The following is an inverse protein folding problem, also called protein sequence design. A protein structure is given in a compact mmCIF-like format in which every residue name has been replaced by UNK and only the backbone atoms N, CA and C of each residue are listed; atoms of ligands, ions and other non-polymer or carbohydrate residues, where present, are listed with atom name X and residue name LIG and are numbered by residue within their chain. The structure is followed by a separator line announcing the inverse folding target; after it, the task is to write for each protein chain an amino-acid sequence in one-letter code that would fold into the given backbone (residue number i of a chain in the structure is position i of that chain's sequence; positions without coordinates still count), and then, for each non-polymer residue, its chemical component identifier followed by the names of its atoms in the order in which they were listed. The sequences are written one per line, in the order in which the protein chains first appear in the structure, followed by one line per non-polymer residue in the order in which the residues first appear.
data_IF_381123201796
#
_entry.id   IF_381123201796
#
_cell.length_a   1.000
_cell.length_b   1.000
_cell.length_c   1.000
_cell.angle_alpha   90.00
_cell.angle_beta   90.00
_cell.angle_gamma   90.00
#
_symmetry.space_group_name_H-M   'P 1'
#
loop_
_entity.id
_entity.type
_entity.pdbx_description
1 polymer ?
#
# COMPACT_ATOMS: atom_id res chain seq x y z
N UNK A 1 -1.44 -5.41 5.98
CA UNK A 1 -2.51 -5.10 5.38
C UNK A 1 -2.51 -3.82 5.83
N UNK A 2 -2.75 -3.40 7.16
CA UNK A 2 -2.65 -1.96 7.09
C UNK A 2 -2.12 -0.77 5.93
N UNK A 3 -0.54 -1.46 6.06
CA UNK A 3 -0.03 -0.43 5.14
C UNK A 3 -0.47 -0.14 4.10
N UNK A 4 -1.56 -1.28 3.19
CA UNK A 4 -2.50 -0.81 2.02
C UNK A 4 -3.31 -0.12 1.46
N UNK A 5 -4.14 -0.12 2.77
CA UNK A 5 -5.40 0.64 2.69
C UNK A 5 -5.20 2.17 3.23
N UNK A 6 -5.00 2.05 4.52
CA UNK A 6 -4.25 3.68 5.35
C UNK A 6 -3.82 4.88 3.85
N UNK A 7 -2.93 4.81 3.20
CA UNK A 7 -2.33 5.71 2.25
C UNK A 7 -3.20 5.87 0.97
N UNK A 8 -4.14 5.19 0.61
CA UNK A 8 -5.15 5.50 -0.44
C UNK A 8 -5.72 6.32 0.43
N UNK A 9 -6.67 5.98 1.50
CA UNK A 9 -7.72 6.38 2.49
C UNK A 9 -7.14 7.88 3.31
N UNK A 10 -6.29 7.97 3.38
CA UNK A 10 -5.40 9.00 4.11
C UNK A 10 -5.78 10.67 3.85
N UNK A 11 -5.98 10.85 2.34
CA UNK A 11 -6.24 12.62 1.41
C UNK A 11 -7.96 12.60 2.24
N UNK A 12 -8.33 11.38 1.98
CA UNK A 12 -9.96 11.83 2.09
C UNK A 12 -10.66 12.62 3.46
N UNK A 13 -10.00 12.26 4.18
CA UNK A 13 -10.78 13.57 5.32
C UNK A 13 -10.05 14.70 5.57
N UNK A 14 -8.84 15.03 4.93
CA UNK A 14 -8.11 16.22 5.07
C UNK A 14 -8.47 16.86 3.66
N UNK A 15 -9.23 16.50 2.89
CA UNK A 15 -9.36 17.27 1.52
C UNK A 15 -9.47 18.15 1.04
N UNK A 16 -10.25 19.00 2.06
CA UNK A 16 -10.37 20.31 1.82
C UNK A 16 -9.48 21.28 2.64
N UNK A 17 -8.71 21.17 3.66
CA UNK A 17 -6.98 21.58 3.83
C UNK A 17 -6.22 21.06 2.66
N UNK A 18 -6.31 20.17 2.16
CA UNK A 18 -5.65 20.19 0.27
C UNK A 18 -5.59 21.18 -0.56
N UNK A 19 -7.17 21.03 -0.80
CA UNK A 19 -7.73 22.33 -1.89
C UNK A 19 -7.62 23.52 -1.18
N UNK A 20 -7.66 23.96 -0.25
CA UNK A 20 -7.42 25.40 0.29
C UNK A 20 -6.17 25.83 0.20
N UNK A 21 -5.10 24.85 0.92
CA UNK A 21 -3.83 25.11 0.77
C UNK A 21 -2.97 25.33 -0.81
N UNK A 22 -2.97 23.86 -1.74
CA UNK A 22 -2.98 24.20 -2.90
C UNK A 22 -3.58 24.76 -4.08
N UNK A 23 -4.81 25.70 -3.47
CA UNK A 23 -5.23 26.28 -4.32
C UNK A 23 -6.33 25.60 -5.61
N UNK A 24 -6.69 24.10 -5.44
CA UNK A 24 -7.28 23.54 -6.29
C UNK A 24 -8.88 23.34 -6.05
N UNK A 25 -9.57 23.52 -7.23
CA UNK A 25 -10.83 23.04 -7.10
C UNK A 25 -10.99 21.90 -6.93
N UNK A 26 -12.36 21.87 -6.46
CA UNK A 26 -13.12 20.33 -6.22
C UNK A 26 -13.24 19.19 -7.19
N UNK A 27 -13.06 19.23 -8.93
CA UNK A 27 -12.99 18.56 -9.48
C UNK A 27 -11.50 18.03 -9.30
N UNK A 28 -10.37 18.93 -9.78
CA UNK A 28 -9.01 18.58 -9.36
C UNK A 28 -8.75 17.57 -8.25
N UNK A 29 -9.36 18.38 -7.45
CA UNK A 29 -8.71 17.28 -5.72
C UNK A 29 -9.85 16.23 -6.02
N UNK A 30 -10.80 15.84 -7.15
CA UNK A 30 -11.43 14.30 -7.11
C UNK A 30 -10.65 13.71 -7.80
N UNK A 31 -9.94 13.75 -8.62
CA UNK A 31 -8.53 12.84 -9.11
C UNK A 31 -7.89 12.21 -8.60
N UNK A 32 -7.79 13.04 -6.73
CA UNK A 32 -6.70 12.24 -6.13
C UNK A 32 -7.47 10.99 -5.05
N UNK A 33 -8.44 10.99 -5.22
CA UNK A 33 -9.67 9.80 -4.75
C UNK A 33 -9.96 8.68 -5.46
N UNK A 34 -10.07 9.58 -6.80
CA UNK A 34 -10.14 8.30 -8.27
C UNK A 34 -9.21 8.05 -8.93
N UNK A 35 -7.55 8.23 -8.74
CA UNK A 35 -6.88 7.68 -9.35
C UNK A 35 -6.21 6.58 -8.87
N UNK A 36 -6.26 5.77 -7.55
CA UNK A 36 -6.20 4.75 -7.64
C UNK A 36 -7.60 3.37 -7.55
N UNK A 37 -8.28 4.26 -8.23
CA UNK A 37 -9.48 3.21 -8.64
C UNK A 37 -8.87 2.93 -9.97
N UNK A 38 -9.18 3.73 -10.61
CA UNK A 38 -7.76 4.09 -12.01
C UNK A 38 -6.78 2.77 -12.28
N UNK A 39 -5.44 3.43 -11.02
CA UNK A 39 -4.20 2.27 -10.87
C UNK A 39 -4.63 0.59 -10.97
N UNK A 40 -5.64 0.61 -9.90
CA UNK A 40 -6.20 -0.78 -10.13
C UNK A 40 -6.50 -1.89 -11.27
N UNK A 41 -7.78 -0.58 -11.75
CA UNK A 41 -8.14 -1.39 -13.03
C UNK A 41 -6.71 -1.24 -14.17
N UNK A 42 -6.14 -0.48 -14.66
CA UNK A 42 -5.26 -0.22 -15.31
C UNK A 42 -3.72 -1.61 -15.28
N UNK A 43 -3.31 -1.33 -14.17
CA UNK A 43 -2.34 -2.48 -14.09
C UNK A 43 -2.61 -3.83 -13.00
N UNK A 44 -3.29 -4.09 -13.01
CA UNK A 44 -4.42 -5.66 -12.29
C UNK A 44 -3.30 -6.12 -13.20
N UNK A 45 -3.04 -6.74 -14.43
CA UNK A 45 -2.19 -7.22 -15.35
C UNK A 45 -1.03 -7.40 -15.09
N UNK A 46 -0.35 -5.63 -15.32
CA UNK A 46 1.03 -5.93 -14.83
C UNK A 46 1.74 -6.08 -13.50
N UNK A 47 0.25 -6.07 -12.38
CA UNK A 47 0.39 -6.43 -10.90
C UNK A 47 0.94 -7.91 -11.48
N UNK A 48 0.32 -8.62 -11.96
CA UNK A 48 0.48 -10.26 -12.25
C UNK A 48 1.31 -10.77 -12.82
N UNK A 49 2.26 -9.63 -14.17
CA UNK A 49 3.33 -9.91 -14.62
C UNK A 49 4.50 -9.75 -13.36
N UNK A 50 4.64 -8.92 -13.23
CA UNK A 50 5.26 -8.37 -11.97
C UNK A 50 5.53 -9.88 -10.77
N UNK A 51 4.56 -10.33 -10.36
CA UNK A 51 4.61 -11.29 -9.60
C UNK A 51 5.24 -12.83 -9.97
N UNK A 52 4.70 -13.08 -11.58
CA UNK A 52 5.09 -13.93 -12.34
C UNK A 52 6.64 -14.27 -12.57
N UNK A 53 7.27 -12.80 -12.34
CA UNK A 53 8.75 -12.52 -12.60
C UNK A 53 9.30 -12.38 -11.44
N UNK A 54 9.20 -11.71 -10.91
CA UNK A 54 9.96 -11.15 -9.70
C UNK A 54 9.55 -12.32 -8.24
N UNK A 55 8.28 -13.07 -8.78
CA UNK A 55 7.72 -13.50 -7.47
C UNK A 55 7.52 -13.55 -6.25
N UNK A 56 6.48 -13.66 -5.44
CA UNK A 56 5.14 -13.61 -4.40
C UNK A 56 6.42 -12.67 -3.45
N UNK A 57 7.44 -12.31 -2.89
CA UNK A 57 7.95 -11.78 -1.66
C UNK A 57 8.73 -10.91 -2.47
N UNK A 58 9.31 -10.47 -3.74
CA UNK A 58 9.96 -9.76 -4.17
C UNK A 58 8.63 -8.53 -4.56
N UNK A 59 7.55 -9.15 -5.12
CA UNK A 59 6.22 -8.28 -5.25
C UNK A 59 6.49 -7.24 -4.02
N UNK A 60 6.08 -8.31 -2.69
CA UNK A 60 5.36 -7.98 -1.93
C UNK A 60 6.68 -6.48 -1.16
N UNK A 61 7.86 -6.50 -1.26
CA UNK A 61 8.63 -5.75 -0.84
C UNK A 61 8.79 -4.49 -1.96
N UNK A 62 8.55 -4.75 -2.82
CA UNK A 62 8.78 -3.35 -4.13
C UNK A 62 7.09 -2.80 -3.65
N UNK A 63 5.58 -3.57 -2.84
CA UNK A 63 4.71 -2.75 -2.74
C UNK A 63 4.85 -1.83 -1.55
N UNK A 64 5.70 -2.20 -0.68
CA UNK A 64 5.77 -1.46 0.53
C UNK A 64 6.70 -0.73 0.20
N UNK A 65 7.83 -0.88 -0.78
CA UNK A 65 8.51 0.67 -0.99
C UNK A 65 8.25 1.25 -1.84
N UNK A 66 7.06 1.05 -2.72
CA UNK A 66 6.42 1.87 -3.56
C UNK A 66 5.50 2.51 -2.57
N UNK A 67 5.00 1.97 -1.62
CA UNK A 67 3.94 3.24 -1.02
C UNK A 67 4.89 4.05 -0.29
N UNK A 68 5.87 4.01 0.48
CA UNK A 68 6.50 3.99 1.82
C UNK A 68 7.22 5.30 0.28
N UNK A 69 8.32 5.17 -0.39
CA UNK A 69 8.45 6.79 -1.84
C UNK A 69 7.34 7.31 -2.43
N UNK A 70 6.16 6.82 -2.46
CA UNK A 70 4.72 7.58 -2.86
C UNK A 70 4.45 8.46 -1.80
N UNK A 71 4.31 7.87 -0.43
CA UNK A 71 4.23 8.48 0.58
C UNK A 71 4.82 10.11 1.07
N UNK A 72 6.42 9.71 0.88
CA UNK A 72 7.28 10.84 0.50
C UNK A 72 6.61 11.65 -0.27
N UNK A 73 6.43 11.22 -1.65
CA UNK A 73 6.60 12.24 -2.53
C UNK A 73 5.40 13.18 -2.68
N UNK A 74 4.46 12.16 -2.03
CA UNK A 74 2.92 12.97 -1.94
C UNK A 74 2.91 14.05 -1.06
N UNK A 75 4.41 13.94 -0.05
CA UNK A 75 4.43 15.20 1.09
C UNK A 75 5.05 16.60 0.77
N UNK A 76 5.55 16.51 -0.76
CA UNK A 76 6.48 17.64 -1.11
C UNK A 76 5.16 18.49 -1.79
N UNK A 77 5.30 19.67 -1.69
CA UNK A 77 4.50 20.77 -1.59
C UNK A 77 4.36 21.31 -2.93
N UNK A 78 2.76 21.25 -3.72
CA UNK A 78 2.54 21.09 -5.10
C UNK A 78 1.37 19.76 -5.52
N UNK A 79 0.75 20.22 -6.39
CA UNK A 79 -0.48 18.90 -6.88
C UNK A 79 0.32 18.17 -7.62
N UNK A 80 0.89 18.67 -8.44
CA UNK A 80 1.99 17.37 -9.06
C UNK A 80 2.53 16.43 -8.83
N UNK A 81 3.16 16.97 -7.49
CA UNK A 81 3.97 15.66 -6.54
C UNK A 81 3.00 14.90 -5.69
N UNK A 82 1.85 15.76 -5.15
CA UNK A 82 0.98 14.89 -4.80
C UNK A 82 0.12 13.94 -5.73
N UNK A 83 -0.48 14.44 -7.12
CA UNK A 83 -0.83 13.28 -7.83
C UNK A 83 0.15 12.52 -7.88
N UNK A 84 1.29 12.67 -8.50
CA UNK A 84 2.78 11.64 -8.40
C UNK A 84 2.80 10.34 -7.67
N UNK A 85 2.70 10.90 -6.39
CA UNK A 85 2.81 10.48 -4.89
C UNK A 85 1.83 9.14 -4.89
N UNK A 86 0.47 9.99 -5.22
CA UNK A 86 -0.90 8.88 -5.45
C UNK A 86 -0.61 7.67 -6.36
N UNK A 87 -0.35 7.78 -7.34
CA UNK A 87 -0.09 7.13 -8.80
C UNK A 87 0.67 6.01 -8.38
N UNK A 88 2.75 6.30 -7.55
CA UNK A 88 3.10 5.45 -7.35
C UNK A 88 2.35 4.58 -6.14
N UNK A 89 1.83 5.13 -5.02
CA UNK A 89 1.15 4.21 -4.36
C UNK A 89 -0.41 3.65 -4.65
N UNK A 90 -0.68 3.69 -5.57
CA UNK A 90 -1.80 2.95 -6.18
C UNK A 90 -1.59 1.91 -7.05
N UNK A 91 -0.33 2.03 -7.95
CA UNK A 91 0.55 1.39 -8.34
C UNK A 91 0.80 -0.04 -7.85
N UNK A 92 1.62 0.51 -6.55
CA UNK A 92 2.51 -0.47 -5.52
C UNK A 92 1.42 -0.82 -5.28
N UNK A 93 0.22 -0.74 -4.22
CA UNK A 93 -0.89 -1.77 -3.84
C UNK A 93 -1.88 -2.28 -4.73
N UNK A 94 -2.16 -2.02 -6.10
CA UNK A 94 -2.45 -2.79 -7.03
C UNK A 94 -1.57 -4.13 -6.83
N UNK A 95 -0.17 -3.94 -7.10
CA UNK A 95 0.81 -5.40 -6.26
C UNK A 95 0.42 -6.12 -5.98
N UNK A 96 -0.09 -5.18 -4.29
CA UNK A 96 -0.27 -5.75 -2.72
C UNK A 96 -1.09 -6.58 -2.85
N UNK A 97 -2.34 -5.50 -3.68
CA UNK A 97 -3.82 -6.45 -3.28
C UNK A 97 -3.45 -7.68 -3.96
N UNK A 98 -2.83 -7.91 -5.39
CA UNK A 98 -2.51 -9.20 -5.76
C UNK A 98 -2.16 -10.26 -5.51
N UNK A 99 -0.78 -9.58 -5.07
CA UNK A 99 0.41 -10.26 -4.46
C UNK A 99 -0.20 -11.67 -2.84
N UNK A 100 -0.52 -10.61 -2.16
CA UNK A 100 -1.16 -10.99 -0.49
C UNK A 100 -2.29 -12.53 -0.78
N UNK A 101 -3.18 -12.42 -1.44
CA UNK A 101 -4.06 -13.68 -1.83
C UNK A 101 -3.40 -14.37 -2.33
N UNK A 102 -2.14 -14.71 -3.35
CA UNK A 102 -1.34 -15.49 -3.48
C UNK A 102 -0.75 -15.89 -2.87
N UNK A 103 0.08 -15.41 -2.11
CA UNK A 103 0.71 -15.90 -0.65
C UNK A 103 -0.26 -16.40 -0.04
N UNK A 104 -1.15 -16.29 0.53
CA UNK A 104 -2.49 -16.28 1.57
C UNK A 104 -2.32 -18.03 1.10
N UNK A 105 -2.76 -18.18 0.10
CA UNK A 105 -3.16 -19.54 -0.97
C UNK A 105 -2.39 -20.41 -1.06
N UNK A 106 -0.70 -20.37 -1.29
CA UNK A 106 0.55 -21.13 -1.20
C UNK A 106 1.01 -21.37 0.15
N UNK A 107 1.06 -20.53 1.19
CA UNK A 107 1.30 -21.26 2.39
C UNK A 107 0.26 -20.90 3.17
N UNK A 108 -0.52 -21.30 3.18
CA UNK A 108 -1.94 -21.27 4.37
C UNK A 108 -2.96 -22.88 4.44
N UNK A 109 -2.63 -23.85 5.09
CA UNK A 109 -3.23 -25.04 4.90
C UNK A 109 -4.62 -24.83 4.28
N UNK A 110 -5.16 -25.40 3.71
CA UNK A 110 -6.67 -25.18 2.65
C UNK A 110 -7.63 -24.88 3.90
N UNK A 111 -8.10 -25.65 4.96
CA UNK A 111 -8.98 -25.60 5.93
C UNK A 111 -8.74 -24.02 6.50
N UNK A 112 -7.81 -23.08 6.50
CA UNK A 112 -7.42 -22.14 7.12
C UNK A 112 -7.37 -20.92 6.04
N UNK A 113 -7.76 -21.21 4.92
CA UNK A 113 -7.34 -20.14 3.71
C UNK A 113 -8.52 -19.35 3.64
N UNK A 114 -9.48 -19.72 4.07
CA UNK A 114 -11.09 -18.70 4.09
C UNK A 114 -10.75 -17.95 5.80
N UNK A 115 -10.32 -18.43 6.74
CA UNK A 115 -10.26 -17.70 8.16
C UNK A 115 -9.13 -16.40 7.92
N UNK A 116 -7.72 -16.75 7.45
CA UNK A 116 -6.67 -15.79 7.02
C UNK A 116 -7.35 -14.82 6.25
N UNK A 117 -7.67 -14.89 5.05
CA UNK A 117 -7.91 -14.09 4.63
C UNK A 117 -9.37 -13.37 5.08
N UNK A 118 -10.06 -13.99 5.11
CA UNK A 118 -11.02 -12.91 6.15
C UNK A 118 -10.54 -11.69 7.31
N UNK A 119 -9.60 -12.86 7.79
CA UNK A 119 -8.60 -12.20 9.12
C UNK A 119 -7.82 -10.95 8.10
N UNK A 120 -7.46 -10.77 6.83
CA UNK A 120 -6.41 -10.22 6.21
C UNK A 120 -7.68 -8.79 6.01
N UNK A 121 -8.84 -9.02 5.35
CA UNK A 121 -9.91 -8.12 5.57
C UNK A 121 -10.19 -7.31 6.25
N UNK A 122 -10.34 -7.47 7.25
CA UNK A 122 -10.68 -7.03 8.57
C UNK A 122 -9.95 -6.42 9.28
N UNK A 123 -8.58 -6.44 8.76
CA UNK A 123 -7.43 -5.53 8.93
C UNK A 123 -7.07 -4.72 8.11
N UNK A 124 -7.51 -5.01 6.51
CA UNK A 124 -8.19 -3.73 5.66
C UNK A 124 -8.44 -2.49 5.95
N UNK A 125 -10.07 -3.23 6.45
CA UNK A 125 -11.15 -1.89 7.18
C UNK A 125 -10.65 -1.61 8.14
N UNK A 126 -10.10 -1.95 9.23
CA UNK A 126 -9.55 -1.56 10.22
C UNK A 126 -8.72 -0.76 10.10
N UNK A 127 -7.70 -0.91 9.59
CA UNK A 127 -6.55 0.49 9.20
C UNK A 127 -7.27 1.57 7.98
N UNK A 128 -7.88 1.24 7.29
CA UNK A 128 -9.26 2.18 6.62
C UNK A 128 -9.68 3.35 7.66
N UNK A 129 -10.57 2.27 8.44
CA UNK A 129 -11.29 3.13 9.53
C UNK A 129 -10.36 4.11 10.55
N UNK A 130 -8.82 3.57 11.00
CA UNK A 130 -8.08 4.39 11.68
C UNK A 130 -7.42 5.49 10.95
N UNK A 131 -7.13 4.78 9.93
CA UNK A 131 -6.40 6.13 8.94
C UNK A 131 -7.87 7.59 8.91
N UNK A 132 -8.99 7.04 8.46
CA UNK A 132 -9.72 7.89 8.47
C UNK A 132 -10.35 9.00 10.10
N UNK A 133 -10.45 8.30 10.87
CA UNK A 133 -10.68 8.74 12.58
C UNK A 133 -9.43 9.75 12.51
N UNK A 134 -8.24 8.89 12.80
CA UNK A 134 -6.66 9.96 13.25
C UNK A 134 -6.13 11.05 12.22
N UNK A 135 -6.29 10.52 10.91
CA UNK A 135 -5.71 11.51 10.16
C UNK A 135 -6.25 13.14 10.34
N UNK A 136 -8.08 13.36 10.75
CA UNK A 136 -7.95 14.51 11.25
C UNK A 136 -7.26 15.11 12.12
N UNK A 137 -7.15 14.86 13.19
CA UNK A 137 -6.64 15.14 14.72
C UNK A 137 -5.44 15.45 14.51
N UNK A 138 -4.75 14.12 13.60
CA UNK A 138 -3.20 14.73 13.91
C UNK A 138 -3.16 16.00 12.43
N UNK A 139 -3.69 15.91 11.52
CA UNK A 139 -3.46 16.83 10.97
C UNK A 139 -3.63 18.64 11.11
N UNK A 140 -4.70 18.65 12.28
CA UNK A 140 -5.06 19.64 12.92
C UNK A 140 -3.70 20.00 14.10
N UNK A 141 -2.81 19.42 14.02
CA UNK A 141 -1.50 19.68 15.23
C UNK A 141 -0.60 19.91 14.24
N UNK A 142 -0.51 19.18 12.85
CA UNK A 142 0.94 19.07 12.39
C UNK A 142 0.99 18.96 11.04
N UNK A 143 -0.42 19.86 10.74
CA UNK A 143 -0.40 19.92 9.62
C UNK A 143 -0.54 18.37 8.21
N UNK A 144 -1.63 18.75 7.30
CA UNK A 144 -1.82 17.67 6.80
C UNK A 144 -0.99 16.58 6.35
N UNK A 145 0.50 17.62 5.54
CA UNK A 145 1.35 16.92 5.17
C UNK A 145 2.09 16.24 5.90
N UNK A 146 2.57 16.29 7.40
CA UNK A 146 2.98 15.45 8.37
C UNK A 146 2.33 14.54 8.46
N UNK A 147 0.68 14.53 8.58
CA UNK A 147 0.24 13.83 8.75
C UNK A 147 -0.33 12.71 8.05
N UNK A 148 -0.46 12.94 6.68
CA UNK A 148 0.13 12.08 5.63
C UNK A 148 1.30 10.75 6.03
N UNK A 149 2.80 11.87 6.27
CA UNK A 149 3.98 11.15 6.24
C UNK A 149 3.73 10.21 7.51
N UNK A 150 3.08 10.71 8.61
CA UNK A 150 3.07 9.94 9.95
C UNK A 150 2.52 8.69 9.82
N UNK A 151 1.48 8.55 8.68
CA UNK A 151 0.96 6.84 8.28
C UNK A 151 2.39 5.84 7.49
N UNK A 152 3.31 6.69 7.47
CA UNK A 152 4.62 5.98 7.04
C UNK A 152 5.58 5.00 7.87
N UNK A 153 4.99 5.11 9.09
CA UNK A 153 5.46 4.34 10.46
C UNK A 153 4.80 2.81 10.36
N UNK A 154 3.76 2.64 9.84
CA UNK A 154 3.07 1.18 9.83
C UNK A 154 3.55 0.68 8.86
N UNK A 155 3.76 1.49 7.37
CA UNK A 155 4.59 0.92 6.42
C UNK A 155 5.96 0.51 6.51
N UNK A 156 6.72 1.14 7.25
CA UNK A 156 8.15 1.24 7.84
C UNK A 156 8.27 -0.05 8.47
N UNK A 157 7.00 -0.27 9.78
CA UNK A 157 7.29 -1.78 10.45
C UNK A 157 6.86 -2.68 9.45
N UNK A 158 6.01 -2.79 8.31
CA UNK A 158 5.70 -3.96 7.73
C UNK A 158 6.83 -3.78 7.21
N UNK A 159 7.71 -3.12 6.33
CA UNK A 159 8.88 -3.52 5.74
C UNK A 159 9.95 -4.16 6.43
N UNK A 160 10.24 -3.63 7.57
CA UNK A 160 11.27 -4.18 8.55
C UNK A 160 10.64 -5.95 8.90
N UNK A 161 9.44 -6.33 9.18
CA UNK A 161 9.14 -7.78 9.87
C UNK A 161 9.27 -8.03 8.54
N UNK A 162 8.75 -7.80 7.06
CA UNK A 162 8.56 -8.93 6.44
C UNK A 162 10.17 -8.93 5.83
N UNK A 163 11.15 -7.46 5.70
CA UNK A 163 12.76 -7.89 5.23
C UNK A 163 13.20 -9.30 6.55
N UNK A 164 12.78 -8.73 7.80
CA UNK A 164 13.17 -9.84 8.61
C UNK A 164 13.06 -11.31 8.40
N UNK A 165 11.56 -11.70 7.94
CA UNK A 165 11.02 -12.85 7.43
C UNK A 165 11.61 -13.54 6.03
N UNK A 166 12.59 -12.63 5.33
CA UNK A 166 12.90 -12.67 4.28
C UNK A 166 14.49 -13.52 4.24
N UNK A 167 14.67 -12.61 5.39
CA UNK A 167 16.41 -13.02 5.76
C UNK A 167 16.18 -14.07 6.65
N UNK A 168 15.39 -14.65 7.48
CA UNK A 168 15.20 -15.98 8.09
C UNK A 168 14.90 -17.01 7.10
N UNK A 169 13.94 -17.00 6.09
CA UNK A 169 13.57 -17.80 4.83
C UNK A 169 15.37 -18.38 4.04
N UNK A 170 15.43 -16.82 3.60
CA UNK A 170 17.24 -17.19 3.05
C UNK A 170 18.08 -17.61 3.83
N UNK A 171 18.40 -17.86 4.97
CA UNK A 171 18.95 -18.11 6.02
C UNK A 171 18.47 -20.44 6.22
N UNK A 172 17.41 -20.31 5.46
CA UNK A 172 17.32 -21.54 5.95
C UNK A 172 16.93 -22.62 3.99
N UNK A 173 16.89 -21.38 3.13
CA UNK A 173 17.09 -22.29 1.76
C UNK A 173 15.98 -22.48 1.42
N UNK A 174 15.34 -21.50 2.33
CA UNK A 174 14.01 -22.13 1.51
C UNK A 174 13.41 -21.39 0.07
N UNK A 175 13.91 -20.06 0.03
CA UNK A 175 13.84 -18.37 -0.99
C UNK A 175 13.88 -19.17 -2.41
N UNK A 176 14.90 -20.49 -2.27
CA UNK A 176 15.85 -20.92 -3.93
C UNK A 176 15.63 -22.38 -4.24
N UNK A 177 14.27 -22.95 -3.21
CA UNK A 177 13.86 -24.27 -4.02
C UNK A 177 13.02 -24.26 -4.62
N UNK A 178 12.61 -23.37 -5.07
CA UNK A 178 10.94 -23.01 -5.31
C UNK A 178 11.01 -22.75 -7.52
N UNK A 179 12.17 -21.89 -7.12
CA UNK A 179 12.53 -21.58 -8.94
C UNK A 179 13.61 -22.57 -9.86
N UNK A 180 12.97 -23.84 -9.04
CA UNK A 180 13.59 -25.09 -10.11
C UNK A 180 12.92 -26.44 -9.83
N UNK A 181 11.47 -26.45 -9.37
CA UNK A 181 10.52 -27.26 -8.91
C UNK A 181 9.45 -27.46 -10.48
N UNK A 182 9.32 -26.40 -11.13
CA UNK A 182 8.60 -26.05 -12.11
C UNK A 182 9.19 -26.60 -13.67
N UNK A 183 9.56 -27.97 -13.75
CA UNK A 183 9.43 -28.51 -14.95
C UNK A 183 8.32 -29.55 -15.27
#
# INVERSE_FOLDING_TARGET
ALSLRGPIVSPTPVLRQIESDLGIGAATAGLLTTEPVLMFALLTPVAALVIRRAGAELALMITLTGVLLGTFLRAVPGFGWMLAGMIVIGASITVGNVVIPVIIRRDVAPERVALVTAAYVAMLNAGSLLTSLLTVPIASVIGWNLALVAWSVITIAGMLLWGLHLRRAAARGELWGERFSGA
#
